data_IF_893122546808
#
_entry.id   IF_893122546808
#
_cell.length_a   1.000
_cell.length_b   1.000
_cell.length_c   1.000
_cell.angle_alpha   90.00
_cell.angle_beta   90.00
_cell.angle_gamma   90.00
#
_symmetry.space_group_name_H-M   'P 1'
#
loop_
_entity.id
_entity.type
_entity.pdbx_description
1 polymer ?
#
# COMPACT_ATOMS: atom_id res chain seq x y z
N UNK A 1 -17.91 17.97 -8.07
CA UNK A 1 -17.94 16.92 -7.13
C UNK A 1 -18.68 15.61 -7.25
N UNK A 2 -17.78 14.55 -6.76
CA UNK A 2 -18.37 13.48 -7.29
C UNK A 2 -18.81 12.55 -5.96
N UNK A 3 -19.45 11.95 -5.82
CA UNK A 3 -19.80 10.96 -4.42
C UNK A 3 -19.30 9.73 -4.59
N UNK A 4 -18.26 9.04 -4.01
CA UNK A 4 -17.57 8.35 -4.11
C UNK A 4 -17.21 7.28 -2.77
N UNK A 5 -17.82 5.85 -2.98
CA UNK A 5 -17.93 5.02 -2.19
C UNK A 5 -16.20 4.01 -2.19
N UNK A 6 -15.76 4.45 -1.00
CA UNK A 6 -14.19 3.90 -0.90
C UNK A 6 -14.56 2.68 0.17
N UNK A 7 -14.29 1.78 -0.53
CA UNK A 7 -14.44 0.08 0.58
C UNK A 7 -13.30 -0.11 1.58
N UNK A 8 -13.25 -0.46 2.37
CA UNK A 8 -12.20 -0.69 3.29
C UNK A 8 -11.33 0.34 3.72
N UNK A 9 -12.03 1.72 4.22
CA UNK A 9 -11.35 2.61 4.65
C UNK A 9 -10.41 2.99 5.62
N UNK A 10 -10.65 1.77 6.79
CA UNK A 10 -9.39 1.43 7.34
C UNK A 10 -8.63 1.08 7.11
N UNK A 11 -7.62 0.33 6.19
CA UNK A 11 -6.90 -0.50 5.61
C UNK A 11 -6.07 1.19 4.91
N UNK A 12 -4.57 0.46 5.12
CA UNK A 12 -3.42 1.14 5.37
C UNK A 12 -3.55 2.34 3.56
N UNK A 13 -3.99 1.81 2.64
CA UNK A 13 -4.13 2.19 1.16
C UNK A 13 -5.36 3.18 1.25
N UNK A 14 -6.05 2.18 1.67
CA UNK A 14 -7.60 3.02 1.42
C UNK A 14 -7.66 4.63 2.79
N UNK A 15 -6.43 4.80 3.50
CA UNK A 15 -6.60 5.58 4.54
C UNK A 15 -6.49 7.06 3.57
N UNK A 16 -5.03 6.44 2.96
CA UNK A 16 -4.33 7.68 1.74
C UNK A 16 -5.13 8.27 0.69
N UNK A 17 -6.05 7.16 0.40
CA UNK A 17 -6.91 7.40 -0.84
C UNK A 17 -8.05 8.26 -0.37
N UNK A 18 -8.75 8.07 1.22
CA UNK A 18 -9.52 8.74 1.71
C UNK A 18 -8.99 10.70 1.89
N UNK A 19 -7.71 10.77 2.62
CA UNK A 19 -7.29 12.28 2.38
C UNK A 19 -6.75 12.53 0.85
N UNK A 20 -6.32 11.79 -0.14
CA UNK A 20 -6.71 12.29 -1.14
C UNK A 20 -7.87 12.79 -1.67
N UNK A 21 -8.87 12.12 -1.90
CA UNK A 21 -10.05 11.92 -2.03
C UNK A 21 -10.68 13.47 -1.60
N UNK A 22 -10.69 13.58 -0.18
CA UNK A 22 -11.30 14.67 0.55
C UNK A 22 -10.80 15.81 0.11
N UNK A 23 -9.09 16.27 -0.27
CA UNK A 23 -8.46 17.62 -0.25
C UNK A 23 -8.72 17.57 -1.83
N UNK A 24 -9.29 16.74 -2.41
CA UNK A 24 -9.72 16.77 -4.02
C UNK A 24 -11.46 17.17 -3.88
N UNK A 25 -11.91 18.09 -3.13
CA UNK A 25 -12.88 18.06 -2.97
C UNK A 25 -14.56 17.22 -3.03
N UNK A 26 -14.13 15.85 -3.25
CA UNK A 26 -15.47 14.73 -3.55
C UNK A 26 -15.55 14.06 -2.24
N UNK A 27 -17.10 13.92 -2.23
CA UNK A 27 -18.09 13.34 -0.87
C UNK A 27 -17.61 11.86 -1.24
N UNK A 28 -17.08 11.37 0.05
CA UNK A 28 -17.25 9.87 0.35
C UNK A 28 -17.62 9.15 1.45
N UNK A 29 -18.12 8.06 0.70
CA UNK A 29 -18.91 7.23 1.87
C UNK A 29 -17.97 5.83 2.18
N UNK A 30 -17.30 6.03 3.15
CA UNK A 30 -16.63 4.63 3.33
C UNK A 30 -16.82 3.51 4.14
N UNK A 31 -16.33 2.33 4.04
CA UNK A 31 -16.74 0.98 4.68
C UNK A 31 -15.92 0.56 5.23
N UNK A 32 -16.06 0.26 6.88
CA UNK A 32 -15.20 -0.61 7.91
C UNK A 32 -15.36 -2.01 8.59
N UNK A 33 -15.03 -2.80 8.87
CA UNK A 33 -15.58 -3.98 9.64
C UNK A 33 -15.97 -3.96 11.14
N UNK A 34 -15.05 -2.77 11.59
CA UNK A 34 -16.02 -2.83 12.97
C UNK A 34 -15.94 -1.41 13.47
N UNK A 35 -17.26 -0.81 14.44
CA UNK A 35 -17.66 0.60 14.70
C UNK A 35 -15.99 1.36 15.28
N UNK A 36 -15.38 0.60 16.37
CA UNK A 36 -14.38 0.96 16.62
C UNK A 36 -13.83 2.04 15.60
N UNK A 37 -13.17 1.13 14.16
CA UNK A 37 -12.34 1.33 13.59
C UNK A 37 -12.99 2.66 12.53
N UNK A 38 -14.17 2.25 12.43
CA UNK A 38 -15.05 3.83 11.69
C UNK A 38 -15.15 5.14 12.43
N UNK A 39 -15.36 5.08 13.80
CA UNK A 39 -15.57 6.30 14.64
C UNK A 39 -14.12 6.57 14.89
N UNK A 40 -12.46 6.38 14.63
CA UNK A 40 -11.47 6.75 14.33
C UNK A 40 -10.99 7.64 13.00
N UNK A 41 -11.99 6.88 11.78
CA UNK A 41 -12.21 7.52 10.71
C UNK A 41 -13.37 8.88 10.77
N UNK A 42 -13.77 8.82 11.35
CA UNK A 42 -15.45 10.23 11.85
C UNK A 42 -14.53 10.74 12.17
N UNK A 43 -13.73 10.89 13.72
CA UNK A 43 -12.93 11.42 14.14
C UNK A 43 -12.04 12.31 13.54
N UNK A 44 -11.45 11.56 12.89
CA UNK A 44 -10.19 12.15 11.82
C UNK A 44 -10.71 13.26 10.32
N UNK A 45 -12.11 12.60 10.31
CA UNK A 45 -12.49 13.28 8.55
C UNK A 45 -14.43 13.38 9.20
N UNK A 46 -14.82 13.87 9.57
CA UNK A 46 -16.50 14.32 9.96
C UNK A 46 -16.98 14.19 8.96
N UNK A 47 -16.66 13.66 7.72
CA UNK A 47 -17.19 14.20 5.99
C UNK A 47 -17.66 12.95 5.29
N UNK A 48 -17.06 11.74 6.41
CA UNK A 48 -17.60 10.43 5.36
C UNK A 48 -18.38 9.70 5.70
N UNK A 49 -19.39 8.84 5.50
CA UNK A 49 -20.27 8.13 5.57
C UNK A 49 -20.21 6.38 5.47
N UNK A 50 -21.35 5.70 6.08
CA UNK A 50 -21.17 3.98 6.32
C UNK A 50 -22.03 3.26 5.87
N UNK A 51 -21.23 2.17 5.51
CA UNK A 51 -22.21 1.10 5.18
C UNK A 51 -21.79 -0.40 5.11
N UNK A 52 -23.09 -1.72 5.58
CA UNK A 52 -23.11 -2.45 6.54
C UNK A 52 -22.81 -3.80 5.75
N UNK A 53 -21.68 -4.37 5.69
CA UNK A 53 -21.59 -6.02 5.65
C UNK A 53 -20.98 -7.17 6.33
N UNK A 54 -21.09 -8.10 6.80
CA UNK A 54 -20.81 -9.01 7.68
C UNK A 54 -19.59 -10.58 6.98
N UNK A 55 -18.32 -10.50 7.88
CA UNK A 55 -17.36 -11.64 7.88
C UNK A 55 -17.70 -12.89 7.80
N UNK A 56 -17.61 -13.95 7.06
CA UNK A 56 -17.47 -15.13 7.43
C UNK A 56 -16.52 -15.85 6.27
N UNK A 57 -15.45 -16.23 6.73
CA UNK A 57 -14.77 -17.43 6.19
C UNK A 57 -13.62 -17.13 5.22
N UNK A 58 -12.06 -18.14 5.21
CA UNK A 58 -11.48 -18.87 4.25
C UNK A 58 -10.29 -19.33 4.81
N UNK A 59 -9.59 -20.55 5.05
CA UNK A 59 -8.24 -20.32 5.50
C UNK A 59 -7.14 -21.99 5.14
N UNK A 60 -6.74 -21.68 3.87
CA UNK A 60 -5.51 -23.14 3.43
C UNK A 60 -3.95 -22.30 3.90
N UNK A 61 -3.59 -21.31 3.11
CA UNK A 61 -2.47 -21.20 3.67
C UNK A 61 -2.07 -19.51 3.11
N UNK A 62 -1.54 -18.68 4.57
CA UNK A 62 -2.12 -17.28 4.05
C UNK A 62 -1.74 -16.06 3.17
N UNK A 63 -0.51 -16.87 2.45
CA UNK A 63 0.51 -16.01 1.51
C UNK A 63 -0.14 -16.51 -0.56
N UNK A 64 -0.28 -17.68 -0.11
CA UNK A 64 -0.35 -17.90 -1.47
C UNK A 64 -2.15 -17.99 -1.90
N UNK A 65 -2.85 -18.12 -0.25
CA UNK A 65 -4.40 -18.02 -0.42
C UNK A 65 -4.59 -16.38 -0.56
N UNK A 66 -3.80 -15.49 -0.23
CA UNK A 66 -4.16 -14.29 -0.35
C UNK A 66 -4.00 -13.66 -1.75
N UNK A 67 -2.46 -13.81 -2.45
CA UNK A 67 -2.35 -14.10 -3.80
C UNK A 67 -3.59 -14.79 -4.92
N UNK A 68 -3.66 -16.06 -4.28
CA UNK A 68 -5.10 -16.27 -5.25
C UNK A 68 -6.17 -15.52 -4.93
N UNK A 69 -6.80 -15.53 -4.29
CA UNK A 69 -7.86 -14.46 -3.66
C UNK A 69 -7.93 -13.37 -4.32
N UNK A 70 -6.64 -12.40 -4.64
CA UNK A 70 -6.70 -11.43 -5.03
C UNK A 70 -6.54 -11.23 -6.46
N UNK A 71 -5.91 -12.24 -6.85
CA UNK A 71 -5.95 -13.25 -8.58
C UNK A 71 -7.76 -13.25 -9.19
N UNK A 72 -7.89 -13.98 -8.10
CA UNK A 72 -9.91 -15.04 -8.73
C UNK A 72 -10.88 -13.68 -8.17
N UNK A 73 -10.53 -12.92 -7.73
CA UNK A 73 -11.27 -11.32 -7.52
C UNK A 73 -11.45 -10.82 -8.56
N UNK A 74 -9.95 -10.64 -8.80
CA UNK A 74 -9.88 -9.49 -10.35
C UNK A 74 -10.17 -10.31 -11.39
N UNK A 75 -10.52 -11.50 -11.37
CA UNK A 75 -10.39 -11.82 -12.58
C UNK A 75 -12.37 -12.13 -12.65
N UNK A 76 -13.34 -12.27 -11.65
CA UNK A 76 -14.43 -12.42 -11.34
C UNK A 76 -14.84 -10.74 -11.79
N UNK A 77 -14.32 -9.98 -11.33
CA UNK A 77 -14.85 -8.21 -11.81
C UNK A 77 -14.68 -8.18 -13.26
N UNK A 78 -13.41 -8.71 -13.76
CA UNK A 78 -13.49 -8.67 -15.45
C UNK A 78 -14.60 -9.26 -16.23
N UNK A 79 -14.88 -10.86 -15.41
CA UNK A 79 -15.86 -11.75 -16.18
C UNK A 79 -17.52 -10.92 -15.60
N UNK A 80 -17.20 -10.40 -14.92
CA UNK A 80 -18.66 -9.32 -14.49
C UNK A 80 -18.92 -8.27 -15.56
N UNK A 81 -17.75 -7.41 -16.01
CA UNK A 81 -18.04 -6.43 -16.98
C UNK A 81 -17.91 -6.54 -18.29
N UNK A 82 -17.57 -8.11 -18.39
CA UNK A 82 -17.71 -9.03 -19.57
C UNK A 82 -19.32 -9.47 -19.96
N UNK A 83 -19.62 -10.21 -19.02
CA UNK A 83 -20.77 -10.50 -19.11
C UNK A 83 -22.08 -10.03 -18.97
N UNK A 84 -22.45 -9.13 -17.94
CA UNK A 84 -23.33 -8.19 -17.57
C UNK A 84 -23.11 -6.86 -18.42
N UNK A 85 -22.48 -6.67 -18.65
CA UNK A 85 -22.36 -5.18 -19.17
C UNK A 85 -23.13 -4.07 -18.38
N UNK A 86 -22.87 -3.94 -17.24
CA UNK A 86 -23.10 -3.19 -16.27
C UNK A 86 -22.92 -1.32 -16.87
N UNK A 87 -23.46 -0.39 -16.41
CA UNK A 87 -24.04 0.67 -16.74
C UNK A 87 -22.73 1.79 -16.06
N UNK A 88 -21.44 0.91 -15.45
CA UNK A 88 -20.18 1.62 -15.12
C UNK A 88 -19.39 0.60 -15.33
N UNK A 89 -18.03 1.36 -15.42
CA UNK A 89 -16.65 0.96 -16.12
C UNK A 89 -16.08 0.36 -14.91
N UNK A 90 -14.67 -0.59 -15.50
CA UNK A 90 -13.77 -1.06 -13.88
C UNK A 90 -11.91 -0.67 -14.63
N UNK A 91 -11.81 -0.17 -13.25
CA UNK A 91 -10.43 0.28 -13.13
C UNK A 91 -9.86 -0.90 -12.10
N UNK A 92 -8.74 -1.56 -12.36
CA UNK A 92 -7.88 -2.34 -11.34
C UNK A 92 -6.38 -1.36 -10.97
N UNK A 93 -6.39 -1.50 -9.55
CA UNK A 93 -5.15 -0.87 -9.45
C UNK A 93 -4.59 -1.88 -8.77
N UNK A 94 -2.90 -2.45 -9.17
CA UNK A 94 -2.10 -3.48 -8.74
C UNK A 94 -0.78 -3.30 -8.14
N UNK A 95 -1.08 -2.81 -7.40
CA UNK A 95 0.60 -2.79 -6.53
C UNK A 95 1.59 -4.00 -6.32
N UNK A 96 2.75 -4.37 -6.27
CA UNK A 96 3.36 -4.93 -5.15
C UNK A 96 3.52 -4.93 -4.17
N UNK A 97 4.55 -4.24 -3.05
CA UNK A 97 4.71 -4.47 -2.17
C UNK A 97 4.36 -2.78 -1.50
N UNK A 98 3.50 -2.51 -0.97
CA UNK A 98 3.41 -0.80 -0.22
C UNK A 98 3.84 -0.17 0.75
N UNK A 99 5.33 0.78 0.28
CA UNK A 99 5.54 1.41 1.46
C UNK A 99 5.24 3.12 1.57
N UNK A 100 5.66 3.43 2.85
CA UNK A 100 5.31 5.07 3.08
C UNK A 100 4.87 5.30 4.13
N UNK A 101 4.45 6.35 4.60
CA UNK A 101 4.21 6.64 5.43
C UNK A 101 3.00 6.26 6.30
N UNK A 102 3.05 6.13 7.38
CA UNK A 102 1.25 5.57 8.36
C UNK A 102 0.84 6.80 8.61
N UNK A 103 -0.92 7.47 8.11
CA UNK A 103 -1.64 8.20 8.77
C UNK A 103 -1.60 8.12 9.97
N UNK A 104 -1.72 9.52 10.59
CA UNK A 104 -1.84 9.59 12.46
C UNK A 104 -2.91 9.14 12.50
N UNK A 105 -3.92 8.73 11.90
CA UNK A 105 -5.06 8.47 13.15
C UNK A 105 -5.24 6.80 12.86
N UNK A 106 -4.43 6.12 11.76
CA UNK A 106 -3.98 4.75 12.24
C UNK A 106 -3.12 4.43 13.31
N UNK A 107 -2.86 5.51 14.21
CA UNK A 107 -1.88 5.34 15.34
C UNK A 107 -1.94 3.78 16.15
N UNK A 108 -2.67 2.71 16.06
CA UNK A 108 -2.14 1.60 17.00
C UNK A 108 -1.61 0.67 15.99
N UNK A 109 -0.07 0.76 16.69
CA UNK A 109 0.68 -0.59 16.00
C UNK A 109 0.55 -1.83 15.60
N UNK A 110 -0.60 -2.13 15.94
CA UNK A 110 -1.64 -3.31 15.32
C UNK A 110 -2.38 -2.61 13.81
N UNK A 111 -2.05 -1.86 13.46
CA UNK A 111 -2.53 -1.16 11.84
C UNK A 111 -1.57 -1.25 11.17
N UNK A 112 -0.19 -1.02 11.66
CA UNK A 112 0.86 -1.11 10.45
C UNK A 112 0.89 -2.55 9.97
N UNK A 113 1.04 -1.87 8.76
CA UNK A 113 1.13 -2.97 7.28
C UNK A 113 1.54 -3.82 7.01
N UNK A 114 2.15 -4.96 7.15
CA UNK A 114 3.15 -5.83 7.03
C UNK A 114 3.87 -5.52 6.25
N UNK A 115 3.93 -4.64 5.39
CA UNK A 115 4.92 -3.87 4.75
C UNK A 115 6.40 -3.04 5.53
N UNK A 116 5.39 -2.16 6.50
CA UNK A 116 5.80 -1.33 7.41
C UNK A 116 6.28 -1.81 8.47
N UNK A 117 5.75 -3.26 8.95
CA UNK A 117 6.58 -3.93 10.01
C UNK A 117 7.78 -4.24 9.70
N UNK A 118 8.42 -4.59 8.64
CA UNK A 118 9.35 -4.60 8.18
C UNK A 118 10.83 -3.43 8.52
N UNK A 119 10.00 -2.51 8.61
CA UNK A 119 10.38 -1.06 8.61
C UNK A 119 10.82 -0.80 10.55
N UNK A 120 9.53 -1.27 10.77
CA UNK A 120 9.93 -0.88 12.40
C UNK A 120 10.81 -2.02 13.03
N UNK A 121 10.74 -3.36 12.22
CA UNK A 121 11.86 -4.43 13.05
C UNK A 121 12.91 -4.11 13.01
N UNK A 122 13.23 -3.31 11.88
CA UNK A 122 14.72 -2.64 11.67
C UNK A 122 14.83 -1.74 12.45
N UNK A 123 14.00 -0.43 12.35
CA UNK A 123 14.05 0.52 13.44
C UNK A 123 14.39 0.30 15.25
N UNK A 124 13.23 -0.57 15.44
CA UNK A 124 13.60 -1.41 16.52
C UNK A 124 14.80 -2.37 17.14
N UNK A 125 15.11 -2.74 16.02
CA UNK A 125 16.04 -3.63 16.55
C UNK A 125 15.80 -5.16 16.02
N UNK A 126 14.87 -5.62 16.08
CA UNK A 126 14.57 -7.11 16.15
C UNK A 126 14.91 -7.71 14.84
N UNK A 127 15.49 -6.58 13.89
CA UNK A 127 15.96 -7.45 12.57
C UNK A 127 18.01 -7.17 12.72
N UNK A 128 18.27 -6.83 13.60
CA UNK A 128 19.95 -6.86 14.16
C UNK A 128 20.29 -8.21 13.60
N UNK A 129 20.04 -8.92 14.33
CA UNK A 129 20.52 -10.50 13.85
C UNK A 129 20.45 -11.26 12.41
N UNK A 130 19.70 -10.78 11.75
CA UNK A 130 19.09 -11.47 10.77
C UNK A 130 18.41 -10.55 10.15
N UNK A 131 18.78 -9.60 8.60
CA UNK A 131 17.65 -9.20 7.91
C UNK A 131 16.87 -10.25 7.58
N UNK A 132 15.52 -9.06 7.54
CA UNK A 132 14.42 -9.66 7.23
C UNK A 132 14.90 -10.53 5.33
N UNK A 133 13.84 -11.22 5.36
CA UNK A 133 14.08 -12.06 3.30
C UNK A 133 13.27 -11.11 2.95
N UNK A 134 13.92 -10.81 1.84
CA UNK A 134 12.99 -9.98 0.65
C UNK A 134 12.02 -11.17 -0.11
N UNK A 135 10.91 -10.89 -0.27
CA UNK A 135 9.83 -11.92 -0.77
C UNK A 135 9.27 -11.92 -1.79
N UNK A 136 9.10 -10.17 -2.32
CA UNK A 136 9.09 -9.56 -3.88
C UNK A 136 9.95 -8.39 -3.65
N UNK A 137 10.58 -8.24 -4.92
CA UNK A 137 12.05 -7.16 -5.37
C UNK A 137 10.86 -5.96 -5.93
N UNK A 138 9.63 -5.96 -6.52
CA UNK A 138 9.00 -4.64 -6.56
C UNK A 138 8.61 -3.92 -5.22
N UNK A 139 8.37 -2.78 -5.70
CA UNK A 139 7.61 -2.01 -4.66
C UNK A 139 6.94 -0.48 -5.54
N UNK A 140 6.26 0.13 -4.49
CA UNK A 140 5.97 1.16 -4.96
C UNK A 140 5.37 1.98 -3.36
N UNK A 141 5.59 3.47 -3.66
CA UNK A 141 4.74 4.41 -1.96
C UNK A 141 3.39 4.74 -1.88
N UNK A 142 3.00 4.43 -0.86
CA UNK A 142 1.23 4.56 -0.87
C UNK A 142 0.59 5.63 -1.54
N UNK A 143 1.26 6.63 -1.27
CA UNK A 143 0.62 7.98 -1.33
C UNK A 143 0.60 7.78 -3.63
N UNK A 144 1.55 7.14 -4.15
CA UNK A 144 1.24 6.73 -5.38
C UNK A 144 0.45 5.78 -5.97
N UNK A 145 0.03 4.76 -5.04
CA UNK A 145 -0.89 3.87 -5.05
C UNK A 145 -2.41 4.76 -4.78
N UNK A 146 -2.65 5.72 -3.85
CA UNK A 146 -3.65 6.34 -3.72
C UNK A 146 -4.00 7.25 -4.76
N UNK A 147 -3.00 8.36 -5.28
CA UNK A 147 -3.63 8.84 -6.26
C UNK A 147 -3.43 8.07 -7.30
N UNK A 148 -3.33 7.12 -7.69
CA UNK A 148 -3.63 5.92 -8.63
C UNK A 148 -4.74 5.94 -8.61
N UNK A 149 -5.58 5.31 -7.65
CA UNK A 149 -6.97 4.99 -7.15
C UNK A 149 -7.58 6.46 -7.77
N UNK A 150 -7.59 7.54 -7.17
CA UNK A 150 -8.24 8.70 -7.27
C UNK A 150 -8.07 9.06 -8.95
N UNK A 151 -7.08 9.20 -9.61
CA UNK A 151 -7.05 9.11 -11.13
C UNK A 151 -7.96 8.44 -11.75
N UNK A 152 -7.65 7.02 -11.22
CA UNK A 152 -8.19 6.25 -12.45
C UNK A 152 -10.04 6.17 -12.09
N UNK A 153 -10.53 6.64 -10.87
CA UNK A 153 -12.00 7.22 -10.75
C UNK A 153 -12.17 8.39 -11.62
N UNK A 154 -11.48 9.49 -11.50
CA UNK A 154 -11.50 10.59 -12.18
C UNK A 154 -11.93 10.75 -13.80
N UNK A 155 -10.42 10.04 -14.27
CA UNK A 155 -10.14 9.60 -15.56
C UNK A 155 -10.88 8.68 -16.52
N UNK A 156 -11.75 9.56 -16.99
CA UNK A 156 -12.83 8.48 -18.40
C UNK A 156 -11.51 7.68 -18.97
N UNK A 157 -10.54 7.74 -19.41
CA UNK A 157 -9.75 7.20 -20.15
C UNK A 157 -9.02 5.76 -19.09
N UNK A 158 -9.03 5.65 -18.03
CA UNK A 158 -8.94 4.68 -17.28
C UNK A 158 -10.01 3.72 -17.41
N UNK A 159 -11.45 3.89 -17.52
CA UNK A 159 -12.23 3.30 -18.15
C UNK A 159 -11.90 1.59 -18.24
N UNK A 160 -12.02 0.36 -18.07
CA UNK A 160 -11.87 -0.77 -18.40
C UNK A 160 -10.42 -0.50 -18.76
N UNK A 161 -9.82 -0.54 -17.54
CA UNK A 161 -8.13 -0.76 -17.47
C UNK A 161 -7.40 -1.14 -16.24
N UNK A 162 -6.43 -1.97 -16.28
CA UNK A 162 -5.67 -2.60 -15.62
C UNK A 162 -4.76 -1.98 -14.92
N UNK A 163 -3.82 -1.95 -14.48
CA UNK A 163 -2.88 -0.80 -13.70
C UNK A 163 -1.73 -1.56 -12.89
N UNK A 164 -0.71 -1.76 -13.27
CA UNK A 164 0.44 -2.32 -12.78
C UNK A 164 1.28 -0.94 -12.53
N UNK A 165 1.56 -0.90 -10.91
CA UNK A 165 1.77 0.69 -9.79
C UNK A 165 2.75 -0.23 -9.20
N UNK A 166 4.05 0.09 -10.20
CA UNK A 166 5.38 -0.12 -9.67
C UNK A 166 6.43 0.84 -9.55
N UNK A 167 7.06 1.43 -8.29
CA UNK A 167 8.14 2.57 -8.77
C UNK A 167 9.59 2.08 -8.93
N UNK A 168 10.07 1.02 -7.97
CA UNK A 168 10.96 0.04 -8.94
C UNK A 168 11.24 -1.11 -8.27
N UNK A 169 12.40 -1.70 -8.17
CA UNK A 169 13.06 -3.03 -7.61
C UNK A 169 13.62 -2.30 -6.49
N UNK A 170 13.85 -3.74 -5.30
CA UNK A 170 14.43 -2.87 -4.53
C UNK A 170 15.12 -4.57 -3.53
N UNK A 171 15.69 -4.71 -2.55
CA UNK A 171 15.64 -5.42 -1.58
C UNK A 171 15.55 -5.31 -0.11
N UNK A 172 15.58 -5.86 1.34
CA UNK A 172 15.65 -5.14 2.19
C UNK A 172 16.88 -4.91 3.07
N UNK A 173 17.72 -5.45 2.55
CA UNK A 173 19.40 -4.40 2.50
C UNK A 173 19.49 -3.07 1.90
N UNK A 174 18.57 -2.93 0.52
CA UNK A 174 18.47 -1.47 0.28
C UNK A 174 17.43 -0.65 0.98
N UNK A 175 16.75 -0.97 1.84
CA UNK A 175 16.15 -0.19 2.81
C UNK A 175 17.37 0.07 4.17
N UNK A 176 17.66 -1.00 4.42
CA UNK A 176 18.98 -1.06 5.80
C UNK A 176 20.37 0.20 5.65
N UNK A 177 20.28 0.36 4.20
CA UNK A 177 21.31 1.09 3.88
C UNK A 177 20.82 2.47 3.71
N UNK A 178 19.89 2.60 3.37
CA UNK A 178 18.76 3.79 3.92
C UNK A 178 18.83 4.38 4.94
N UNK A 179 18.34 3.77 6.09
CA UNK A 179 18.25 3.87 7.10
C UNK A 179 19.74 4.15 7.68
N UNK A 180 20.41 3.72 7.57
CA UNK A 180 21.91 3.65 8.26
C UNK A 180 22.01 5.06 7.76
N UNK A 181 22.13 5.57 6.37
CA UNK A 181 22.50 6.97 5.66
C UNK A 181 21.81 7.82 6.67
N UNK A 182 20.29 7.97 6.55
CA UNK A 182 19.58 8.78 7.03
C UNK A 182 19.49 8.81 8.34
N UNK A 183 19.15 7.90 9.07
CA UNK A 183 19.05 8.11 10.78
C UNK A 183 20.60 7.19 11.34
N UNK A 184 21.60 8.14 11.16
CA UNK A 184 22.70 7.80 12.10
C UNK A 184 22.65 7.31 13.28
N UNK A 185 21.64 7.54 13.72
CA UNK A 185 21.14 6.81 15.48
C UNK A 185 20.72 6.15 15.67
N UNK A 186 20.11 5.41 14.01
CA UNK A 186 19.57 4.11 14.19
C UNK A 186 20.77 2.73 13.60
N UNK A 187 21.71 3.08 13.22
CA UNK A 187 22.80 2.12 13.51
C UNK A 187 22.93 0.66 13.98
N UNK A 188 23.12 1.17 15.19
CA UNK A 188 23.54 0.11 16.37
C UNK A 188 22.25 -0.77 16.31
N UNK A 189 21.10 -0.08 15.81
CA UNK A 189 20.14 -1.43 15.82
C UNK A 189 19.99 -1.80 13.98
N UNK A 190 20.79 -1.93 13.51
CA UNK A 190 20.51 -2.64 12.09
C UNK A 190 21.62 -3.46 11.62
N UNK A 191 20.51 -4.35 11.03
CA UNK A 191 21.87 -5.51 10.88
C UNK A 191 22.87 -5.05 9.76
N UNK A 192 24.29 -6.03 9.98
CA UNK A 192 25.52 -5.15 9.75
C UNK A 192 25.99 -6.72 9.21
N UNK A 193 27.15 -6.75 8.33
CA UNK A 193 27.78 -8.38 7.68
C UNK A 193 26.87 -9.25 7.10
N UNK A 194 27.18 -10.57 7.50
CA UNK A 194 26.86 -11.56 7.58
C UNK A 194 24.77 -11.73 7.44
N UNK A 195 24.97 -10.76 8.93
CA UNK A 195 23.53 -10.51 9.42
C UNK A 195 22.74 -9.65 8.19
N UNK A 196 22.99 -9.15 6.93
CA UNK A 196 22.31 -8.75 6.03
C UNK A 196 22.24 -10.04 4.94
N UNK A 197 22.58 -11.29 4.48
CA UNK A 197 22.68 -11.91 3.30
C UNK A 197 21.22 -12.05 3.14
N UNK A 198 20.44 -12.38 4.15
CA UNK A 198 18.79 -13.04 3.78
C UNK A 198 18.04 -11.85 3.38
N UNK A 199 18.58 -10.68 3.75
CA UNK A 199 17.78 -9.19 3.23
C UNK A 199 18.06 -8.71 1.71
N UNK A 200 19.67 -9.76 1.04
CA UNK A 200 19.70 -8.96 -0.50
C UNK A 200 18.87 -10.05 -1.48
N UNK A 201 18.92 -9.50 -2.27
CA UNK A 201 18.13 -10.27 -3.88
C UNK A 201 19.17 -9.04 -4.94
N UNK A 202 19.80 -10.36 -5.62
CA UNK A 202 20.97 -9.37 -6.88
C UNK A 202 19.85 -8.76 -7.95
N UNK A 203 20.11 -7.77 -8.38
CA UNK A 203 19.77 -7.22 -9.03
C UNK A 203 19.17 -7.82 -10.17
N UNK A 204 19.67 -8.79 -11.09
CA UNK A 204 19.84 -9.53 -11.72
C UNK A 204 18.37 -10.97 -11.33
N UNK A 205 18.34 -10.99 -9.90
CA UNK A 205 16.92 -11.97 -9.64
C UNK A 205 15.42 -11.25 -9.76
N UNK A 206 15.87 -9.58 -9.80
CA UNK A 206 14.74 -9.10 -9.46
C UNK A 206 13.88 -9.14 -10.88
N UNK A 207 12.07 -8.66 -10.79
CA UNK A 207 11.35 -8.86 -11.79
C UNK A 207 11.64 -8.30 -12.36
N UNK A 208 11.09 -7.94 -14.08
CA UNK A 208 11.23 -6.50 -14.54
C UNK A 208 9.67 -6.53 -14.70
N UNK A 209 8.93 -5.39 -15.02
CA UNK A 209 8.25 -4.43 -14.80
C UNK A 209 7.86 -3.22 -15.96
N UNK A 210 6.67 -3.41 -16.11
CA UNK A 210 6.17 -2.24 -17.47
C UNK A 210 5.17 -1.46 -16.67
N UNK A 211 5.49 -0.06 -16.55
CA UNK A 211 4.75 0.77 -15.65
C UNK A 211 3.74 2.40 -16.95
N UNK A 212 4.29 1.91 -18.22
CA UNK A 212 3.70 2.70 -19.80
C UNK A 212 2.61 3.05 -18.96
N UNK A 213 1.36 2.46 -18.98
CA UNK A 213 0.36 2.67 -19.07
C UNK A 213 -0.48 3.33 -17.91
N UNK A 214 0.02 3.12 -16.46
CA UNK A 214 -0.22 3.82 -15.39
C UNK A 214 0.31 5.45 -15.25
N UNK A 215 1.74 5.94 -15.83
CA UNK A 215 2.52 6.90 -16.62
C UNK A 215 1.45 7.68 -17.56
N UNK A 216 0.97 6.43 -18.72
CA UNK A 216 0.07 7.62 -20.10
C UNK A 216 -0.91 7.74 -19.49
N UNK A 217 -1.68 6.88 -19.02
CA UNK A 217 -3.20 7.23 -18.89
C UNK A 217 -3.36 8.04 -17.36
N UNK A 218 -2.74 7.33 -16.36
CA UNK A 218 -2.86 8.58 -14.97
C UNK A 218 -2.43 10.05 -14.97
N UNK A 219 -1.08 9.75 -15.63
CA UNK A 219 -0.24 11.06 -15.34
C UNK A 219 0.81 10.57 -14.10
N UNK A 220 0.54 9.07 -13.69
CA UNK A 220 1.70 9.03 -12.52
C UNK A 220 3.24 9.29 -12.36
N UNK A 221 4.03 9.86 -10.98
CA UNK A 221 5.13 9.82 -11.19
C UNK A 221 5.59 9.32 -9.71
N UNK A 222 6.35 8.81 -9.71
CA UNK A 222 6.99 7.60 -8.98
C UNK A 222 7.68 8.26 -7.81
N UNK A 223 7.44 8.34 -6.64
CA UNK A 223 8.43 8.54 -5.90
C UNK A 223 9.75 7.46 -5.73
N UNK A 224 10.69 8.10 -5.38
CA UNK A 224 11.78 7.85 -4.57
C UNK A 224 11.97 6.79 -3.48
N UNK A 225 12.74 5.47 -3.63
CA UNK A 225 12.53 4.46 -2.15
C UNK A 225 13.39 4.83 -1.30
N UNK A 226 13.99 5.94 -1.54
CA UNK A 226 14.82 7.17 -0.23
C UNK A 226 14.00 7.75 0.40
N UNK A 227 12.73 8.61 -0.53
CA UNK A 227 11.84 9.22 0.35
C UNK A 227 10.55 8.35 1.10
N UNK A 228 9.70 7.37 0.23
CA UNK A 228 9.47 6.39 0.71
C UNK A 228 9.85 6.36 2.41
N UNK A 229 10.94 5.35 2.07
CA UNK A 229 11.38 5.07 3.30
C UNK A 229 11.66 5.97 4.82
N UNK A 230 12.22 7.01 4.06
CA UNK A 230 12.73 8.21 5.24
C UNK A 230 11.00 8.64 5.36
N UNK A 231 10.31 8.77 5.11
CA UNK A 231 8.94 9.30 5.78
C UNK A 231 8.32 8.15 6.20
N UNK A 232 8.39 6.99 5.85
CA UNK A 232 7.81 5.57 6.75
C UNK A 232 8.39 6.03 8.04
N UNK A 233 10.09 6.16 8.00
CA UNK A 233 10.46 5.98 9.62
C UNK A 233 10.10 7.10 10.54
N UNK A 234 10.29 8.12 9.77
CA UNK A 234 9.26 9.34 10.55
C UNK A 234 8.18 9.36 10.85
N UNK A 235 7.51 8.46 10.60
CA UNK A 235 5.93 8.32 10.70
C UNK A 235 6.08 7.31 11.88
N UNK A 236 6.57 6.27 12.04
CA UNK A 236 7.10 5.04 13.02
C UNK A 236 7.43 5.55 14.40
N UNK A 237 8.37 6.20 14.22
CA UNK A 237 9.45 7.08 15.09
C UNK A 237 8.24 8.05 15.83
N UNK A 238 7.38 8.62 15.32
CA UNK A 238 5.90 9.11 16.13
C UNK A 238 5.13 8.33 16.91
N UNK A 239 5.08 7.07 16.64
CA UNK A 239 4.71 6.13 17.46
C UNK A 239 5.14 4.87 18.66
N UNK A 240 6.64 5.54 18.44
CA UNK A 240 7.33 4.27 19.77
C UNK A 240 7.70 4.84 20.34
#
# INVERSE_FOLDING_TARGET
MTRILLTGGSGFIAAHVLDTLLERGHSVVTTVRSREKGQRILDAHPQADWNPIKEDEVDQSPIFGYRGSKTFAEKAAWDFIENEKPGFTLATCNPPLVLGPVVHYLASLDAINTSNERISDLITGKGKNSCPPTGTSLWVDVRDVAMAHVLAAEKSEAANKRFFLVAGTYCNADIVEIISEKFPELRDKLPSGDALAPGIVPLEQRFGFDTSRSKDVLGLTYRLLTESVVDAVKSLQGHL
#
